data_IF_399379507303
#
_entry.id   IF_399379507303
#
_cell.length_a   1.000
_cell.length_b   1.000
_cell.length_c   1.000
_cell.angle_alpha   90.00
_cell.angle_beta   90.00
_cell.angle_gamma   90.00
#
_symmetry.space_group_name_H-M   'P 1'
#
loop_
_entity.id
_entity.type
_entity.pdbx_description
1 polymer ?
#
# COMPACT_ATOMS: atom_id res chain seq x y z
N UNK A 1 -6.88 -14.08 18.09
CA UNK A 1 -6.00 -12.81 18.69
C UNK A 1 -6.44 -12.89 20.29
N UNK A 2 -7.33 -13.20 20.96
CA UNK A 2 -7.73 -13.56 22.05
C UNK A 2 -6.87 -14.18 23.02
N UNK A 3 -5.58 -14.68 21.90
CA UNK A 3 -4.79 -16.05 22.59
C UNK A 3 -3.72 -15.82 23.40
N UNK A 4 -3.26 -14.42 23.62
CA UNK A 4 -2.45 -13.39 24.02
C UNK A 4 -2.61 -13.20 25.78
N UNK A 5 -4.06 -13.06 25.64
CA UNK A 5 -4.55 -12.49 26.67
C UNK A 5 -5.16 -13.66 27.86
N UNK A 6 -5.69 -14.97 26.59
CA UNK A 6 -6.03 -16.07 27.41
C UNK A 6 -4.71 -16.83 27.85
N UNK A 7 -4.07 -16.88 27.38
CA UNK A 7 -2.10 -17.44 27.47
C UNK A 7 -1.94 -16.55 28.93
N UNK A 8 -1.81 -15.47 28.93
CA UNK A 8 -1.15 -14.86 30.25
C UNK A 8 -2.62 -15.11 31.29
N UNK A 9 -3.54 -15.00 31.09
CA UNK A 9 -4.44 -15.47 32.26
C UNK A 9 -4.11 -16.88 32.53
N UNK A 10 -4.15 -17.62 31.93
CA UNK A 10 -3.72 -19.45 32.23
C UNK A 10 -2.69 -19.32 32.73
N UNK A 11 -1.13 -18.52 32.45
CA UNK A 11 0.16 -18.97 32.94
C UNK A 11 -0.04 -18.30 34.86
N UNK A 12 -0.93 -16.95 34.53
CA UNK A 12 -0.77 -16.59 36.17
C UNK A 12 -2.02 -17.45 37.29
N UNK A 13 -2.79 -17.91 36.61
CA UNK A 13 -3.29 -19.27 37.42
C UNK A 13 -3.16 -20.05 37.89
N UNK A 14 -2.16 -20.44 37.22
CA UNK A 14 -0.86 -21.54 37.43
C UNK A 14 -0.09 -21.48 38.62
N UNK A 15 0.29 -19.93 38.41
CA UNK A 15 1.14 -19.68 39.13
C UNK A 15 0.36 -19.15 41.28
N UNK A 16 -0.46 -19.09 40.84
CA UNK A 16 -1.47 -19.14 41.74
C UNK A 16 -1.93 -20.40 42.50
N UNK A 17 -1.98 -21.21 41.73
CA UNK A 17 -2.28 -22.73 42.18
C UNK A 17 -0.62 -22.89 43.23
N UNK A 18 0.37 -22.64 42.42
CA UNK A 18 1.58 -23.15 43.27
C UNK A 18 2.06 -22.37 44.25
N UNK A 19 1.53 -20.98 44.32
CA UNK A 19 1.43 -20.26 45.64
C UNK A 19 0.52 -20.83 47.03
N UNK A 20 -0.73 -21.66 46.27
CA UNK A 20 -1.41 -22.10 47.72
C UNK A 20 -1.37 -23.32 48.12
N UNK A 21 -0.17 -24.13 47.31
CA UNK A 21 0.11 -25.61 48.12
C UNK A 21 1.58 -25.59 48.75
N UNK A 22 1.61 -24.14 49.21
CA UNK A 22 2.53 -24.01 50.38
C UNK A 22 2.41 -23.62 51.71
N UNK A 23 2.05 -24.99 52.27
CA UNK A 23 1.62 -25.22 54.38
C UNK A 23 2.97 -24.65 54.97
N UNK A 24 3.05 -23.00 54.97
CA UNK A 24 3.90 -23.11 56.16
C UNK A 24 3.52 -21.59 56.84
N UNK A 25 3.60 -21.30 58.26
CA UNK A 25 3.18 -20.14 58.75
C UNK A 25 3.81 -19.02 58.74
N UNK A 26 4.10 -17.89 58.39
CA UNK A 26 5.46 -16.95 58.45
C UNK A 26 5.22 -15.99 57.38
N UNK A 27 4.63 -14.64 58.65
CA UNK A 27 5.50 -13.21 58.42
C UNK A 27 5.25 -12.78 57.27
N UNK A 28 4.36 -11.14 57.30
CA UNK A 28 4.50 -9.93 56.16
C UNK A 28 5.13 -10.50 55.09
N UNK A 29 6.33 -10.88 54.90
CA UNK A 29 6.62 -11.59 53.74
C UNK A 29 6.05 -12.35 52.87
N UNK A 30 5.15 -12.72 53.37
CA UNK A 30 4.05 -13.85 52.55
C UNK A 30 2.98 -12.96 51.85
N UNK A 31 2.84 -12.03 53.12
CA UNK A 31 1.80 -11.14 52.08
C UNK A 31 2.12 -10.28 51.23
N UNK A 32 3.03 -9.83 51.54
CA UNK A 32 3.97 -8.63 50.45
C UNK A 32 4.04 -9.69 48.97
N UNK A 33 4.94 -10.70 49.21
CA UNK A 33 4.69 -11.20 48.31
C UNK A 33 3.90 -11.74 47.47
N UNK A 34 2.64 -11.59 47.87
CA UNK A 34 0.78 -11.75 47.31
C UNK A 34 1.04 -10.61 46.87
N UNK A 35 1.02 -9.18 47.56
CA UNK A 35 0.77 -8.19 47.27
C UNK A 35 1.26 -7.66 45.81
N UNK A 36 2.80 -8.63 45.91
CA UNK A 36 3.82 -7.64 44.53
C UNK A 36 3.07 -8.50 43.33
N UNK A 37 3.03 -9.93 43.34
CA UNK A 37 2.60 -10.75 42.62
C UNK A 37 1.17 -10.43 42.03
N UNK A 38 0.11 -9.86 42.84
CA UNK A 38 -1.06 -9.26 42.16
C UNK A 38 -0.61 -7.95 41.11
N UNK A 39 0.36 -7.00 41.67
CA UNK A 39 0.73 -6.25 41.38
C UNK A 39 1.59 -6.27 39.82
N UNK A 40 2.46 -7.34 39.74
CA UNK A 40 3.04 -8.08 38.44
C UNK A 40 1.97 -8.24 37.70
N UNK A 41 0.73 -9.39 38.11
CA UNK A 41 -0.32 -9.57 37.50
C UNK A 41 -1.27 -8.42 36.87
N UNK A 42 -1.44 -7.30 37.56
CA UNK A 42 -2.19 -6.48 36.85
C UNK A 42 -1.34 -5.61 36.07
N UNK A 43 0.43 -5.38 35.71
CA UNK A 43 0.47 -4.76 35.06
C UNK A 43 0.82 -5.71 34.00
N UNK A 44 1.17 -7.13 33.64
CA UNK A 44 1.27 -8.30 32.55
C UNK A 44 -0.25 -7.83 32.12
N UNK A 45 -1.63 -7.86 32.29
CA UNK A 45 -2.48 -7.75 31.73
C UNK A 45 -3.15 -6.05 31.11
N UNK A 46 -2.77 -5.17 31.83
CA UNK A 46 -2.46 -3.57 31.18
C UNK A 46 -1.77 -3.82 29.76
N UNK A 47 -0.35 -4.54 30.26
CA UNK A 47 0.81 -4.52 29.09
C UNK A 47 -0.12 -5.32 27.85
N UNK A 48 -0.92 -6.41 28.24
CA UNK A 48 -1.13 -7.61 27.15
C UNK A 48 -2.18 -6.61 26.68
N UNK A 49 -2.99 -6.06 27.28
CA UNK A 49 -4.13 -5.24 26.37
C UNK A 49 -3.69 -4.00 25.33
N UNK A 50 -2.48 -3.39 26.18
CA UNK A 50 -2.00 -2.36 25.43
C UNK A 50 -1.45 -2.80 23.99
N UNK A 51 -0.70 -3.96 24.26
CA UNK A 51 0.03 -4.67 22.85
C UNK A 51 -0.99 -5.28 22.21
N UNK A 52 -2.28 -5.61 21.96
CA UNK A 52 -3.24 -5.96 21.57
C UNK A 52 -4.09 -4.65 20.78
N UNK A 53 -4.06 -3.84 21.81
CA UNK A 53 -4.32 -2.63 20.80
C UNK A 53 -3.42 -1.68 19.51
N UNK A 54 -2.27 -1.90 20.12
CA UNK A 54 -1.13 -1.52 19.22
C UNK A 54 -1.19 -2.76 18.13
N UNK A 55 -1.17 -3.97 18.34
CA UNK A 55 -1.48 -4.66 16.70
C UNK A 55 -3.08 -4.42 16.20
N UNK A 56 -3.57 -4.43 16.89
CA UNK A 56 -4.54 -3.67 15.87
C UNK A 56 -4.85 -2.30 15.18
N UNK A 57 -4.14 -1.47 16.04
CA UNK A 57 -3.81 -0.50 15.63
C UNK A 57 -2.67 -0.44 14.03
N UNK A 58 -1.82 -1.24 14.51
CA UNK A 58 -0.41 -1.43 12.81
C UNK A 58 -1.52 -2.13 11.72
N UNK A 59 -2.55 -3.31 11.99
CA UNK A 59 -3.11 -3.85 10.98
C UNK A 59 -3.74 -2.39 10.08
N UNK A 60 -4.71 -1.74 11.26
CA UNK A 60 -5.41 -0.98 10.59
C UNK A 60 -4.43 0.08 9.44
N UNK A 61 -3.07 0.15 9.72
CA UNK A 61 -2.21 1.50 9.30
C UNK A 61 -1.60 1.03 7.96
N UNK A 62 -1.41 -0.82 8.04
CA UNK A 62 -0.99 -1.63 6.90
C UNK A 62 -2.31 -1.43 5.90
N UNK A 63 -3.11 -1.65 6.00
CA UNK A 63 -4.03 -1.82 5.23
C UNK A 63 -4.39 -0.58 4.95
N UNK A 64 -4.84 0.52 5.31
CA UNK A 64 -5.06 1.61 4.41
C UNK A 64 -3.73 2.30 4.09
N UNK A 65 -2.23 1.81 4.29
CA UNK A 65 -1.14 2.00 3.17
C UNK A 65 -1.24 1.54 2.05
N UNK A 66 -1.14 0.00 2.05
CA UNK A 66 -2.11 -0.41 0.68
C UNK A 66 -3.03 0.10 -0.17
N UNK A 67 -3.89 0.53 0.62
CA UNK A 67 -4.63 0.59 -0.67
C UNK A 67 -4.35 2.23 -0.61
N UNK A 68 -4.00 3.65 -0.25
CA UNK A 68 -3.16 4.89 -0.44
C UNK A 68 -2.17 4.18 -1.53
N UNK A 69 -1.41 3.30 -1.85
CA UNK A 69 -0.36 2.78 -2.54
C UNK A 69 -1.07 2.38 -4.22
N UNK A 70 -1.89 1.94 -4.05
CA UNK A 70 -2.83 2.03 -4.77
C UNK A 70 -3.65 2.77 -5.70
N UNK A 71 -3.82 3.70 -5.03
CA UNK A 71 -4.52 5.05 -5.67
C UNK A 71 -3.56 6.08 -5.68
N UNK A 72 -2.27 5.94 -5.26
CA UNK A 72 -1.10 6.69 -5.68
C UNK A 72 -0.56 6.31 -7.21
N UNK A 73 -0.54 4.82 -7.40
CA UNK A 73 -0.45 4.23 -8.30
C UNK A 73 -1.30 4.64 -9.92
N UNK A 74 -2.26 4.03 -9.70
CA UNK A 74 -3.59 4.83 -10.30
C UNK A 74 -3.30 6.47 -10.86
N UNK A 75 -3.46 7.07 -9.86
CA UNK A 75 -3.02 8.56 -10.48
C UNK A 75 -1.98 9.05 -11.19
N UNK A 76 -0.66 8.45 -10.64
CA UNK A 76 0.41 8.59 -11.37
C UNK A 76 0.63 8.06 -12.79
N UNK A 77 -0.18 6.73 -12.86
CA UNK A 77 -0.54 6.16 -14.37
C UNK A 77 -1.12 7.19 -15.08
N UNK A 78 -2.62 7.65 -14.86
CA UNK A 78 -2.94 8.30 -15.07
C UNK A 78 -2.45 9.61 -15.55
N UNK A 79 -1.43 10.65 -14.66
CA UNK A 79 -0.78 11.82 -14.96
C UNK A 79 0.24 11.39 -16.29
N UNK A 80 0.45 10.47 -16.03
CA UNK A 80 1.22 9.91 -17.13
C UNK A 80 1.09 9.78 -18.63
N UNK A 81 -0.65 9.57 -18.57
CA UNK A 81 -1.48 9.17 -19.73
C UNK A 81 -1.96 10.84 -20.36
N UNK A 82 -1.49 11.60 -19.28
CA UNK A 82 -2.08 12.80 -19.46
C UNK A 82 -0.65 13.73 -20.42
N UNK A 83 0.24 13.38 -19.33
CA UNK A 83 0.90 14.41 -19.88
C UNK A 83 1.45 13.60 -21.23
N UNK A 84 1.73 12.35 -21.77
CA UNK A 84 2.04 11.79 -23.30
C UNK A 84 0.45 12.36 -24.44
N UNK A 85 -0.27 12.75 -23.48
CA UNK A 85 -2.24 13.04 -24.42
C UNK A 85 -1.74 14.34 -24.81
N UNK A 86 -1.24 14.84 -23.53
CA UNK A 86 -0.94 16.63 -24.29
C UNK A 86 0.22 16.92 -25.07
N UNK A 87 1.71 16.44 -25.11
CA UNK A 87 2.45 15.96 -25.65
C UNK A 87 2.17 15.86 -27.26
N UNK A 88 1.29 14.76 -27.54
CA UNK A 88 0.98 14.19 -28.23
C UNK A 88 -0.17 15.33 -29.14
N UNK A 89 -1.07 15.90 -28.22
CA UNK A 89 -1.79 16.89 -29.11
C UNK A 89 -0.80 18.34 -29.56
N UNK A 90 -0.45 19.00 -28.91
CA UNK A 90 0.81 20.07 -28.95
C UNK A 90 2.07 19.89 -30.16
N UNK A 91 2.13 18.19 -30.49
CA UNK A 91 3.06 17.99 -31.46
C UNK A 91 2.21 17.97 -32.81
N UNK A 92 0.88 17.67 -32.81
CA UNK A 92 -0.29 17.39 -33.29
C UNK A 92 -0.48 19.03 -33.94
N UNK A 93 -0.57 20.04 -32.98
CA UNK A 93 -1.52 21.61 -33.26
C UNK A 93 -0.14 22.34 -33.93
N UNK A 94 1.42 21.47 -33.50
CA UNK A 94 2.41 22.34 -34.43
C UNK A 94 3.00 22.10 -35.33
N UNK A 95 2.32 20.76 -36.08
CA UNK A 95 2.20 20.14 -37.77
C UNK A 95 1.11 20.67 -38.45
N UNK A 96 0.12 21.30 -37.92
CA UNK A 96 -0.60 21.92 -38.41
C UNK A 96 -0.98 23.56 -39.20
N UNK A 97 -0.28 23.90 -40.44
CA UNK A 97 -0.92 25.34 -40.48
C UNK A 97 -2.33 25.71 -40.50
N UNK A 98 -2.43 26.84 -39.50
CA UNK A 98 -3.52 27.35 -38.55
C UNK A 98 -4.12 28.03 -39.76
N UNK A 99 -3.87 28.72 -40.85
CA UNK A 99 -4.60 29.30 -41.86
C UNK A 99 -5.40 28.44 -42.98
N UNK A 100 -4.12 27.21 -43.82
CA UNK A 100 -5.03 26.77 -44.39
C UNK A 100 -5.35 25.33 -43.75
N UNK A 101 -5.57 24.70 -42.92
CA UNK A 101 -5.71 23.56 -42.11
C UNK A 101 -4.90 22.44 -43.14
N UNK A 102 -3.73 22.55 -43.37
CA UNK A 102 -2.83 21.69 -43.95
C UNK A 102 -1.71 21.73 -42.96
N UNK A 103 -1.08 19.89 -43.12
CA UNK A 103 0.21 19.76 -42.42
C UNK A 103 1.86 20.66 -43.10
N UNK A 104 2.12 21.31 -41.98
CA UNK A 104 3.22 22.12 -42.09
C UNK A 104 4.51 20.75 -42.67
N UNK A 105 5.34 20.99 -43.67
CA UNK A 105 6.50 20.05 -44.05
C UNK A 105 5.74 18.85 -45.34
N UNK A 106 4.48 19.14 -45.38
CA UNK A 106 4.09 17.84 -46.70
C UNK A 106 5.12 17.74 -47.56
N UNK A 107 5.99 18.94 -48.03
CA UNK A 107 7.16 19.10 -49.14
C UNK A 107 8.35 18.62 -49.14
N UNK A 108 8.51 17.99 -47.32
CA UNK A 108 9.61 16.30 -47.88
C UNK A 108 9.30 15.17 -48.04
N UNK A 109 7.22 15.02 -48.32
CA UNK A 109 7.05 13.85 -49.09
C UNK A 109 7.51 13.95 -50.51
N UNK A 110 7.71 15.20 -51.21
CA UNK A 110 7.34 15.25 -51.98
C UNK A 110 9.14 14.95 -52.97
N UNK A 111 10.48 14.75 -52.03
CA UNK A 111 11.25 13.72 -52.00
C UNK A 111 11.52 12.60 -51.46
N UNK A 112 10.47 11.60 -51.33
CA UNK A 112 10.95 9.91 -50.98
C UNK A 112 11.46 9.25 -52.26
N UNK A 113 12.39 8.62 -52.09
CA UNK A 113 12.36 7.60 -52.80
C UNK A 113 11.18 6.56 -52.83
N UNK A 114 11.58 6.18 -54.29
CA UNK A 114 10.61 5.21 -55.14
C UNK A 114 10.20 4.26 -53.61
N UNK A 115 11.20 3.41 -53.00
CA UNK A 115 10.81 2.61 -52.11
C UNK A 115 10.20 2.99 -51.16
N UNK A 116 10.43 4.03 -50.44
CA UNK A 116 9.62 4.44 -49.79
C UNK A 116 7.99 5.16 -49.95
N UNK A 117 7.99 5.45 -51.16
CA UNK A 117 6.73 5.71 -51.78
C UNK A 117 5.89 4.54 -51.61
N UNK A 118 6.69 3.47 -52.51
CA UNK A 118 5.89 1.85 -52.33
C UNK A 118 5.26 1.74 -50.96
N UNK A 119 6.09 1.71 -49.82
CA UNK A 119 5.91 1.52 -48.49
C UNK A 119 4.85 2.02 -47.95
N UNK A 120 4.71 3.70 -48.10
CA UNK A 120 3.91 4.40 -47.73
C UNK A 120 2.45 4.25 -48.44
N UNK A 121 2.13 3.65 -50.07
CA UNK A 121 1.12 3.06 -50.28
C UNK A 121 0.70 2.02 -49.83
N UNK A 122 1.29 0.97 -49.70
CA UNK A 122 1.24 -0.10 -48.80
C UNK A 122 0.39 -0.38 -47.61
N UNK A 123 1.41 1.24 -46.36
CA UNK A 123 0.45 1.35 -45.74
C UNK A 123 -1.07 2.04 -45.60
N UNK A 124 -1.26 2.95 -46.46
CA UNK A 124 -2.35 3.82 -47.09
C UNK A 124 -3.50 2.63 -46.73
N UNK A 125 -3.04 1.67 -48.01
CA UNK A 125 -4.11 0.40 -48.30
C UNK A 125 -4.37 -0.25 -47.70
N UNK A 126 -3.27 -0.48 -46.13
CA UNK A 126 -3.65 -1.29 -45.56
C UNK A 126 -4.70 -0.72 -44.26
N UNK A 127 -4.41 0.98 -44.25
CA UNK A 127 -5.12 1.57 -43.20
C UNK A 127 -6.68 2.04 -43.13
N UNK A 128 -6.27 1.65 -44.32
CA UNK A 128 -8.41 1.95 -45.54
C UNK A 128 -9.34 0.25 -45.34
N UNK A 129 -9.75 0.05 -44.33
CA UNK A 129 -10.75 -1.02 -44.22
C UNK A 129 -11.98 -0.19 -44.91
N UNK A 130 -12.59 -0.14 -46.53
CA UNK A 130 -13.32 -0.60 -46.95
C UNK A 130 -14.51 -1.38 -46.64
#
# INVERSE_FOLDING_TARGET
>A
MEELEASVVAGLNNMDSLLSSGKKPGSVLNSRLKSNLMEVRLNLHKLAANLNLTLNQLDSVEKDTEVKEKQLEEVLQKQAADENAHELEARGADAVDYESGRLKNTSNMVNLSDAQRQQFEKVKNQADPA
#
